data_IF_312472729876
#
_entry.id   IF_312472729876
#
_cell.length_a   1.000
_cell.length_b   1.000
_cell.length_c   1.000
_cell.angle_alpha   90.00
_cell.angle_beta   90.00
_cell.angle_gamma   90.00
#
_symmetry.space_group_name_H-M   'P 1'
#
loop_
_entity.id
_entity.type
_entity.pdbx_description
1 polymer ?
#
# COMPACT_ATOMS: atom_id res chain seq x y z
N UNK A 1 -9.66 22.48 11.24
CA UNK A 1 -10.45 21.76 10.50
C UNK A 1 -10.42 20.05 11.18
N UNK A 2 -11.68 19.27 11.77
CA UNK A 2 -11.05 18.35 12.38
C UNK A 2 -11.50 17.17 11.14
N UNK A 3 -10.33 16.13 10.86
CA UNK A 3 -10.53 15.20 10.08
C UNK A 3 -11.22 14.05 10.84
N UNK A 4 -12.19 13.60 9.88
CA UNK A 4 -13.42 12.74 10.67
C UNK A 4 -12.54 11.19 10.19
N UNK A 5 -11.86 10.79 10.11
CA UNK A 5 -10.49 9.92 10.19
C UNK A 5 -9.65 10.08 10.25
N UNK A 6 -8.80 8.55 10.89
CA UNK A 6 -7.43 8.45 11.51
C UNK A 6 -6.35 7.49 10.63
N UNK A 7 -5.56 7.94 10.04
CA UNK A 7 -4.39 6.75 9.64
C UNK A 7 -3.81 6.39 11.44
N UNK A 8 -4.24 4.93 11.16
CA UNK A 8 -3.76 4.17 12.09
C UNK A 8 -2.08 4.13 12.19
N UNK A 9 -1.49 3.58 11.00
CA UNK A 9 -0.09 3.03 10.77
C UNK A 9 0.10 2.67 9.53
N UNK A 10 1.45 1.78 9.25
CA UNK A 10 1.86 1.13 8.19
C UNK A 10 1.37 0.21 8.02
N UNK A 11 0.78 -0.18 6.83
CA UNK A 11 0.57 -1.75 6.71
C UNK A 11 1.24 -2.38 5.70
N UNK A 12 1.88 -1.76 4.84
CA UNK A 12 2.80 -2.48 4.07
C UNK A 12 3.72 -1.29 2.95
N UNK A 13 4.97 -1.64 2.15
CA UNK A 13 5.62 -1.22 1.48
C UNK A 13 5.96 -1.64 0.44
N UNK A 14 5.34 -1.85 -0.77
CA UNK A 14 5.90 -2.40 -2.30
C UNK A 14 6.98 -1.79 -2.49
N UNK A 15 8.23 -2.78 -2.54
CA UNK A 15 9.18 -3.03 -3.54
C UNK A 15 9.18 -3.39 -4.54
N UNK A 16 9.57 -2.73 -6.28
CA UNK A 16 9.82 -2.72 -7.35
C UNK A 16 11.36 -3.38 -7.73
N UNK A 17 11.36 -4.06 -8.74
CA UNK A 17 12.80 -4.20 -8.91
C UNK A 17 12.79 -5.04 -10.45
N UNK A 18 13.87 -4.95 -11.01
CA UNK A 18 13.94 -6.09 -12.75
C UNK A 18 13.67 -7.28 -12.20
N UNK A 19 13.94 -7.81 -10.84
CA UNK A 19 14.53 -9.30 -10.50
C UNK A 19 14.10 -9.11 -8.93
N UNK A 20 13.24 -10.65 -8.97
CA UNK A 20 12.08 -10.53 -8.03
C UNK A 20 13.57 -11.22 -6.56
N UNK A 21 14.29 -12.05 -7.46
CA UNK A 21 15.50 -13.29 -6.51
C UNK A 21 16.67 -12.13 -5.90
N UNK A 22 17.07 -11.34 -6.96
CA UNK A 22 17.66 -10.43 -5.83
C UNK A 22 17.20 -9.40 -4.75
N UNK A 23 15.73 -9.50 -5.17
CA UNK A 23 15.01 -8.47 -3.51
C UNK A 23 14.93 -9.74 -2.78
N UNK A 24 14.01 -10.86 -2.82
CA UNK A 24 14.52 -12.26 -2.11
C UNK A 24 15.90 -12.01 -1.50
N UNK A 25 17.20 -11.96 -1.98
CA UNK A 25 18.80 -12.46 -1.64
C UNK A 25 18.69 -11.95 -0.33
N UNK A 26 18.11 -10.37 -0.65
CA UNK A 26 18.87 -9.11 0.66
C UNK A 26 17.62 -9.83 1.48
N UNK A 27 16.32 -9.42 1.42
CA UNK A 27 15.10 -9.31 1.95
C UNK A 27 14.81 -10.41 2.76
N UNK A 28 14.61 -11.73 2.14
CA UNK A 28 14.64 -12.88 3.16
C UNK A 28 15.66 -13.56 3.31
N UNK A 29 17.06 -14.03 2.71
CA UNK A 29 17.45 -14.15 3.04
C UNK A 29 18.91 -13.73 3.82
N UNK A 30 19.10 -12.85 3.69
CA UNK A 30 20.14 -11.50 4.78
C UNK A 30 19.17 -11.07 6.07
N UNK A 31 18.12 -10.41 5.48
CA UNK A 31 17.28 -9.68 6.64
C UNK A 31 16.30 -10.72 7.50
N UNK A 32 16.07 -11.97 6.71
CA UNK A 32 15.39 -13.07 7.31
C UNK A 32 13.73 -12.39 7.42
N UNK A 33 13.34 -11.76 7.03
CA UNK A 33 11.73 -12.01 6.78
C UNK A 33 11.15 -13.13 6.14
N UNK A 34 9.96 -13.11 6.59
CA UNK A 34 9.15 -14.39 6.16
C UNK A 34 8.25 -14.11 5.17
N UNK A 35 8.07 -15.08 4.01
CA UNK A 35 7.36 -15.25 2.81
C UNK A 35 6.40 -16.12 3.22
N UNK A 36 4.70 -15.10 3.45
CA UNK A 36 3.49 -15.24 3.67
C UNK A 36 2.80 -15.87 2.73
N UNK A 37 3.35 -14.84 1.49
CA UNK A 37 2.22 -15.41 -0.16
C UNK A 37 3.33 -14.97 -1.14
N UNK A 38 1.98 -15.46 -2.14
CA UNK A 38 2.75 -14.70 -3.80
C UNK A 38 1.36 -14.04 -4.07
N UNK A 39 1.52 -13.43 -5.26
CA UNK A 39 0.62 -12.90 -5.93
C UNK A 39 0.86 -12.44 -7.25
N UNK A 40 0.14 -12.73 -8.04
CA UNK A 40 0.33 -12.86 -9.83
C UNK A 40 -0.53 -12.29 -10.26
N UNK A 41 -0.70 -10.93 -11.22
CA UNK A 41 -1.65 -10.06 -11.85
C UNK A 41 -1.10 -9.87 -13.27
N UNK A 42 -1.85 -10.16 -14.61
CA UNK A 42 -1.40 -10.02 -15.96
C UNK A 42 -2.08 -8.83 -15.70
N UNK A 43 -3.01 -8.03 -15.35
CA UNK A 43 -3.57 -6.63 -15.32
C UNK A 43 -2.70 -5.93 -15.01
N UNK A 44 -2.04 -6.15 -13.74
CA UNK A 44 -1.10 -5.36 -13.26
C UNK A 44 0.16 -5.32 -13.32
N UNK A 45 0.33 -5.97 -14.58
CA UNK A 45 1.82 -6.75 -14.72
C UNK A 45 2.84 -6.78 -13.79
N UNK A 46 2.30 -7.83 -12.66
CA UNK A 46 2.73 -7.77 -11.15
C UNK A 46 3.63 -9.37 -11.32
N UNK A 47 4.69 -10.00 -10.75
CA UNK A 47 4.35 -11.31 -9.51
C UNK A 47 5.23 -10.81 -8.86
N UNK A 48 5.13 -10.78 -7.59
CA UNK A 48 5.17 -10.39 -6.08
C UNK A 48 5.03 -11.51 -5.06
N UNK A 49 6.36 -11.38 -4.06
CA UNK A 49 6.26 -12.12 -2.72
C UNK A 49 5.79 -11.25 -1.92
N UNK A 50 4.97 -11.90 -0.85
CA UNK A 50 4.08 -10.84 0.01
C UNK A 50 4.89 -11.60 1.56
N UNK A 51 6.37 -10.33 1.67
CA UNK A 51 6.88 -10.96 3.12
C UNK A 51 6.24 -10.10 4.31
N UNK A 52 6.61 -10.56 5.62
CA UNK A 52 6.02 -9.73 6.81
C UNK A 52 6.94 -9.95 7.43
N UNK A 53 6.87 -8.54 8.30
CA UNK A 53 7.69 -8.16 9.60
C UNK A 53 6.90 -7.34 10.60
N UNK A 54 7.62 -7.67 11.95
CA UNK A 54 6.61 -7.49 13.32
C UNK A 54 5.76 -8.88 13.15
N UNK A 55 4.87 -8.80 14.18
CA UNK A 55 3.37 -9.85 14.81
C UNK A 55 2.86 -8.97 15.02
N UNK A 56 1.10 -9.98 14.51
CA UNK A 56 0.22 -9.18 15.32
C UNK A 56 -0.51 -8.12 14.43
N UNK A 57 -1.18 -6.90 15.37
CA UNK A 57 -2.03 -5.90 14.69
C UNK A 57 -0.80 -5.08 14.01
N UNK A 58 0.35 -4.96 14.44
CA UNK A 58 1.46 -3.79 14.14
C UNK A 58 2.54 -5.03 12.96
N UNK A 59 1.87 -6.00 12.69
CA UNK A 59 2.56 -6.60 11.57
C UNK A 59 2.55 -5.55 9.85
N UNK A 60 3.42 -5.11 9.16
CA UNK A 60 4.06 -4.84 8.19
C UNK A 60 4.22 -5.96 7.02
N UNK A 61 3.47 -5.82 5.93
CA UNK A 61 4.20 -6.77 4.84
C UNK A 61 4.88 -5.61 3.83
N UNK A 62 5.81 -6.52 3.46
CA UNK A 62 6.77 -6.01 2.65
C UNK A 62 6.63 -6.52 1.38
N UNK A 63 6.31 -6.27 0.02
CA UNK A 63 5.61 -6.91 -1.33
C UNK A 63 7.37 -6.68 -1.89
N UNK A 64 7.49 -7.75 -2.38
CA UNK A 64 8.86 -7.52 -3.35
C UNK A 64 8.69 -8.30 -4.92
N UNK A 65 8.28 -6.92 -5.31
CA UNK A 65 7.72 -6.89 -6.85
C UNK A 65 8.30 -6.93 -7.91
N UNK A 66 8.57 -7.80 -9.10
CA UNK A 66 8.74 -7.47 -10.62
C UNK A 66 7.57 -7.85 -11.45
N UNK A 67 7.93 -6.82 -12.79
CA UNK A 67 6.94 -6.96 -13.57
C UNK A 67 6.75 -8.84 -14.29
N UNK A 68 5.97 -8.69 -14.96
CA UNK A 68 5.54 -9.49 -15.42
C UNK A 68 5.94 -10.03 -17.39
N UNK A 69 6.24 -8.95 -17.37
CA UNK A 69 6.65 -8.33 -18.85
C UNK A 69 7.50 -6.41 -18.90
N UNK A 70 8.53 -6.81 -19.04
CA UNK A 70 9.26 -5.56 -18.80
C UNK A 70 8.85 -4.31 -19.68
N UNK A 71 8.45 -4.45 -20.86
CA UNK A 71 8.03 -3.59 -21.52
C UNK A 71 6.29 -2.75 -21.71
N UNK A 72 5.59 -3.88 -20.27
CA UNK A 72 4.50 -3.18 -20.34
C UNK A 72 4.19 -2.55 -19.32
N UNK A 73 3.07 -1.79 -19.01
CA UNK A 73 2.64 -1.44 -17.96
C UNK A 73 1.72 -1.58 -17.30
N UNK A 74 1.38 -1.54 -15.54
CA UNK A 74 2.29 -1.16 -14.96
C UNK A 74 3.64 -1.80 -15.05
N UNK A 75 4.48 -0.46 -14.79
CA UNK A 75 6.18 -1.06 -14.86
C UNK A 75 6.89 -0.56 -13.17
N UNK A 76 6.56 -2.09 -12.69
CA UNK A 76 6.89 -2.04 -11.02
C UNK A 76 8.52 -1.36 -11.07
N UNK A 77 8.63 -1.79 -11.77
CA UNK A 77 10.28 -2.34 -11.46
C UNK A 77 11.26 -0.82 -11.77
N UNK A 78 10.53 0.50 -12.23
CA UNK A 78 11.19 1.71 -12.93
C UNK A 78 11.32 2.60 -11.65
N UNK A 79 10.18 2.05 -10.53
CA UNK A 79 9.90 2.79 -9.46
C UNK A 79 10.33 2.25 -8.33
N UNK A 80 11.74 1.70 -7.29
CA UNK A 80 12.04 0.93 -6.26
C UNK A 80 11.00 1.02 -5.11
N UNK A 81 10.57 2.14 -4.74
CA UNK A 81 9.57 2.17 -3.74
C UNK A 81 8.23 2.28 -5.00
N UNK A 82 7.76 1.16 -5.03
CA UNK A 82 6.54 1.37 -5.75
C UNK A 82 5.19 2.36 -5.01
N UNK A 83 4.75 2.38 -3.91
CA UNK A 83 3.99 2.39 -2.54
C UNK A 83 3.90 1.98 -1.24
N UNK A 84 3.03 2.91 -0.77
CA UNK A 84 3.10 2.78 0.81
C UNK A 84 1.62 2.38 0.73
N UNK A 85 0.83 1.42 2.20
CA UNK A 85 0.07 1.35 2.21
C UNK A 85 -0.24 1.51 3.79
N UNK A 86 -1.19 2.26 4.04
CA UNK A 86 -1.59 3.19 5.68
C UNK A 86 -3.01 2.28 5.76
N UNK A 87 -3.10 2.13 6.86
CA UNK A 87 -4.23 1.70 7.62
C UNK A 87 -4.95 3.17 8.24
N UNK A 88 -6.15 2.96 7.23
CA UNK A 88 -7.29 3.52 7.70
C UNK A 88 -8.71 3.20 8.81
N UNK A 89 -9.13 3.94 9.28
CA UNK A 89 -9.79 3.18 10.24
C UNK A 89 -11.25 3.46 9.65
N UNK A 90 -11.47 4.45 8.69
CA UNK A 90 -13.13 4.48 7.99
C UNK A 90 -12.56 4.42 6.93
N UNK A 91 -12.61 3.88 5.51
CA UNK A 91 -11.99 4.40 4.30
C UNK A 91 -12.80 5.01 3.34
N UNK A 92 -14.53 5.12 3.71
CA UNK A 92 -15.02 5.56 2.46
C UNK A 92 -15.08 7.07 3.13
N UNK A 93 -15.39 7.14 4.56
CA UNK A 93 -15.07 8.71 4.96
C UNK A 93 -14.04 9.08 4.70
N UNK A 94 -12.64 8.92 4.73
CA UNK A 94 -11.66 8.76 4.23
C UNK A 94 -11.39 9.37 2.94
N UNK A 95 -11.60 9.01 1.95
CA UNK A 95 -12.27 9.08 0.70
C UNK A 95 -13.15 10.08 0.25
N UNK A 96 -14.09 10.46 1.00
CA UNK A 96 -15.22 11.52 0.24
C UNK A 96 -13.99 13.03 1.38
N UNK A 97 -13.92 12.67 2.50
CA UNK A 97 -13.10 14.33 3.17
C UNK A 97 -11.89 14.25 2.06
N UNK A 98 -10.62 13.62 1.79
CA UNK A 98 -9.92 13.83 1.09
C UNK A 98 -10.08 14.53 -0.37
N UNK A 99 -11.49 14.10 -1.09
CA UNK A 99 -11.66 14.46 -2.25
C UNK A 99 -11.62 15.81 -1.76
N UNK A 100 -12.78 15.71 -1.47
CA UNK A 100 -13.18 17.53 -0.86
C UNK A 100 -12.42 18.59 -0.19
N UNK A 101 -11.34 17.99 0.12
CA UNK A 101 -10.15 18.75 0.21
C UNK A 101 -8.87 18.79 -0.71
N UNK A 102 -9.60 18.48 -1.80
CA UNK A 102 -8.48 18.56 -3.48
C UNK A 102 -7.62 17.46 -3.63
N UNK A 103 -7.73 16.11 -2.69
CA UNK A 103 -6.50 15.30 -2.86
C UNK A 103 -6.87 14.48 -4.10
N UNK A 104 -6.04 14.79 -5.15
CA UNK A 104 -6.19 13.22 -6.24
C UNK A 104 -6.46 11.61 -5.88
N UNK A 105 -6.89 11.23 -6.06
CA UNK A 105 -7.44 9.39 -6.23
C UNK A 105 -6.97 9.44 -7.60
N UNK A 106 -6.06 7.75 -7.65
CA UNK A 106 -6.09 7.02 -8.74
C UNK A 106 -7.12 6.24 -9.39
N UNK A 107 -7.18 6.17 -10.31
CA UNK A 107 -8.72 5.48 -11.26
C UNK A 107 -9.14 4.10 -10.42
N UNK A 108 -10.28 3.84 -10.05
CA UNK A 108 -10.60 2.45 -9.56
C UNK A 108 -11.39 2.31 -8.40
N UNK A 109 -11.27 3.79 -7.87
CA UNK A 109 -12.04 3.65 -6.41
C UNK A 109 -12.31 2.64 -5.48
N UNK A 110 -12.75 2.34 -4.38
CA UNK A 110 -12.66 1.38 -3.33
C UNK A 110 -13.09 0.10 -4.09
N UNK A 111 -12.11 -0.74 -3.83
CA UNK A 111 -12.19 -2.43 -4.23
C UNK A 111 -11.15 -2.83 -3.51
N UNK A 112 -11.17 -4.47 -3.80
CA UNK A 112 -10.19 -4.77 -2.77
C UNK A 112 -9.20 -5.69 -3.70
N UNK A 113 -8.03 -5.09 -2.23
CA UNK A 113 -7.07 -5.80 -2.62
C UNK A 113 -6.50 -6.75 -2.60
N UNK A 114 -4.98 -7.09 -3.25
CA UNK A 114 -4.69 -8.45 -3.07
C UNK A 114 -4.46 -9.08 -1.41
N UNK A 115 -4.37 -7.95 -0.52
CA UNK A 115 -4.62 -8.63 1.16
C UNK A 115 -5.94 -8.94 1.17
N UNK A 116 -6.69 -8.89 0.55
CA UNK A 116 -8.34 -8.83 0.58
C UNK A 116 -9.20 -7.58 0.93
N UNK A 117 -8.41 -6.65 1.97
CA UNK A 117 -8.77 -5.74 2.48
C UNK A 117 -9.81 -4.64 1.14
N UNK A 118 -10.38 -4.00 1.87
CA UNK A 118 -11.06 -2.84 0.89
C UNK A 118 -9.43 -1.84 1.13
N UNK A 119 -9.58 -1.14 -0.47
CA UNK A 119 -8.21 -0.32 -0.70
C UNK A 119 -8.75 0.62 -1.63
N UNK A 120 -8.02 2.01 -1.95
CA UNK A 120 -7.48 3.12 -2.79
C UNK A 120 -6.61 3.05 -2.89
N UNK A 121 -6.22 3.86 -3.50
CA UNK A 121 -4.70 5.01 -3.95
C UNK A 121 -5.08 6.41 -4.22
N UNK A 122 -4.52 6.91 -3.67
CA UNK A 122 -4.20 8.56 -3.75
C UNK A 122 -2.99 8.34 -5.16
N UNK A 123 -3.31 9.63 -5.82
CA UNK A 123 -2.40 9.24 -7.64
C UNK A 123 -1.22 10.26 -6.94
N UNK A 124 0.21 9.83 -7.29
CA UNK A 124 1.41 10.42 -7.35
C UNK A 124 1.67 11.50 -7.86
N UNK A 125 1.19 12.09 -8.49
CA UNK A 125 0.98 13.59 -10.04
C UNK A 125 -0.26 13.95 -9.44
N UNK A 126 -0.47 15.14 -8.80
CA UNK A 126 -1.57 16.64 -9.14
C UNK A 126 -2.04 16.56 -10.23
N UNK A 127 -3.10 17.30 -10.43
CA UNK A 127 -3.74 17.70 -11.43
C UNK A 127 -4.39 19.57 -11.70
N UNK A 128 -5.06 19.85 -12.24
CA UNK A 128 -5.69 21.14 -11.94
C UNK A 128 -6.95 21.41 -10.91
N UNK A 129 -7.48 20.29 -11.46
CA UNK A 129 -8.80 19.76 -10.81
C UNK A 129 -8.35 18.75 -8.93
N UNK A 130 -7.80 18.28 -8.95
CA UNK A 130 -6.90 18.16 -7.78
C UNK A 130 -5.58 18.49 -7.06
N UNK A 131 -5.30 19.78 -6.81
CA UNK A 131 -4.08 20.16 -6.14
C UNK A 131 -3.10 19.20 -5.65
N UNK A 132 -3.53 18.17 -4.99
CA UNK A 132 -2.83 17.83 -3.79
C UNK A 132 -2.96 16.43 -4.22
N UNK A 133 -1.85 15.76 -4.10
CA UNK A 133 -1.34 14.13 -4.60
C UNK A 133 0.00 13.57 -3.71
N UNK A 134 0.16 12.54 -3.75
CA UNK A 134 1.23 11.75 -3.25
C UNK A 134 2.65 12.19 -3.73
N UNK A 135 2.93 13.53 -4.43
CA UNK A 135 4.12 14.04 -4.59
C UNK A 135 5.43 13.18 -5.09
N UNK A 136 4.72 12.20 -5.95
CA UNK A 136 5.88 11.24 -6.67
C UNK A 136 5.19 9.87 -6.21
N UNK A 137 5.33 9.56 -4.65
CA UNK A 137 4.46 8.36 -3.97
C UNK A 137 3.39 8.00 -4.19
N UNK A 138 3.19 6.40 -4.86
CA UNK A 138 1.85 6.00 -4.28
C UNK A 138 1.27 5.70 -3.08
N UNK A 139 0.07 6.25 -3.09
CA UNK A 139 0.10 5.46 -1.51
C UNK A 139 -1.49 5.20 -2.20
N UNK A 140 -1.53 3.77 -0.80
CA UNK A 140 -2.80 2.99 -0.87
C UNK A 140 -3.36 3.24 0.75
N UNK A 141 -4.70 3.35 0.87
CA UNK A 141 -5.15 3.75 2.11
C UNK A 141 -6.21 2.20 2.39
N UNK A 142 -6.15 2.12 3.10
CA UNK A 142 -6.57 0.48 3.45
C UNK A 142 -7.28 0.42 4.40
N UNK A 143 -8.47 -0.14 4.41
CA UNK A 143 -9.18 -0.02 5.43
C UNK A 143 -9.17 -1.03 6.54
N UNK A 144 -8.60 -0.90 7.72
CA UNK A 144 -8.56 -1.67 8.87
C UNK A 144 -9.22 -2.42 9.57
N UNK A 145 -8.93 -3.81 9.98
CA UNK A 145 -9.79 -4.50 10.24
C UNK A 145 -10.10 -4.22 11.83
N UNK A 146 -11.03 -4.59 12.45
CA UNK A 146 -11.50 -4.13 13.87
C UNK A 146 -10.01 -4.39 14.86
N UNK A 147 -9.23 -5.81 15.06
CA UNK A 147 -8.26 -6.05 15.69
C UNK A 147 -7.03 -5.35 15.27
N UNK A 148 -6.92 -4.45 14.34
CA UNK A 148 -5.77 -3.50 14.19
C UNK A 148 -6.21 -2.26 14.81
N UNK A 149 -7.48 -1.74 14.00
CA UNK A 149 -8.29 -0.11 14.52
C UNK A 149 -8.21 0.15 16.15
N UNK A 150 -8.48 -1.33 16.69
CA UNK A 150 -8.61 -1.58 18.42
C UNK A 150 -7.08 -1.64 18.64
N UNK A 151 -5.98 -2.11 18.62
CA UNK A 151 -4.80 -2.12 18.67
C UNK A 151 -4.04 -0.36 18.72
N UNK A 152 -4.07 -0.21 17.74
CA UNK A 152 -3.90 1.00 17.56
C UNK A 152 -4.68 2.10 18.53
N UNK A 153 -5.55 2.06 18.26
CA UNK A 153 -6.64 3.18 19.52
C UNK A 153 -6.32 2.72 20.87
N UNK A 154 -5.31 1.40 21.69
CA UNK A 154 -5.08 1.29 22.97
C UNK A 154 -3.84 2.33 22.90
N UNK A 155 -3.31 1.96 21.93
CA UNK A 155 -1.62 3.13 22.33
C UNK A 155 -1.82 4.00 22.56
N UNK A 156 -2.83 4.45 22.04
CA UNK A 156 -2.95 6.11 22.11
C UNK A 156 -3.62 6.79 23.59
N UNK A 157 -4.03 5.79 24.62
CA UNK A 157 -4.57 6.10 25.75
C UNK A 157 -3.47 5.52 26.63
N UNK A 158 -1.96 5.71 26.07
CA UNK A 158 -1.12 5.60 27.09
C UNK A 158 -0.22 7.01 26.61
#
# INVERSE_FOLDING_TARGET
MTRPFKVLGLQQIAIGGPRKDRLRALWVDMLGLEVTGNFVSERENVDEDICTMGVGPFKVEVDLMQPLDMDKKPAVHTMPLNHVGLWIDDLPQAVAWLTAQGVRFAPGGIRKGAAGFDICFLHPKANDEFPISGEGVLIELVQAPPEVARAFSALALQ
#
